data_IF_255260006188
#
_entry.id   IF_255260006188
#
_cell.length_a   1.000
_cell.length_b   1.000
_cell.length_c   1.000
_cell.angle_alpha   90.00
_cell.angle_beta   90.00
_cell.angle_gamma   90.00
#
_symmetry.space_group_name_H-M   'P 1'
#
loop_
_entity.id
_entity.type
_entity.pdbx_description
1 polymer ?
#
# COMPACT_ATOMS: atom_id res chain seq x y z
N UNK A 1 35.52 -44.01 32.52
CA UNK A 1 36.39 -45.24 31.95
C UNK A 1 36.76 -44.02 30.73
N UNK A 2 38.05 -44.21 30.85
CA UNK A 2 39.30 -44.11 29.59
C UNK A 2 38.85 -42.66 28.55
N UNK A 3 39.11 -41.41 29.23
CA UNK A 3 40.78 -41.09 28.24
C UNK A 3 41.01 -41.28 26.98
N UNK A 4 40.95 -40.40 26.19
CA UNK A 4 42.22 -40.63 25.42
C UNK A 4 42.84 -39.18 24.68
N UNK A 5 43.69 -38.87 25.09
CA UNK A 5 44.37 -37.30 24.90
C UNK A 5 45.62 -37.87 23.97
N UNK A 6 45.40 -36.89 22.87
CA UNK A 6 46.85 -37.11 21.93
C UNK A 6 46.45 -35.53 21.34
N UNK A 7 47.39 -34.84 21.78
CA UNK A 7 49.01 -34.50 21.57
C UNK A 7 48.66 -33.48 20.54
N UNK A 8 49.48 -32.05 20.64
CA UNK A 8 49.69 -30.91 20.00
C UNK A 8 51.62 -31.39 18.94
N UNK A 9 51.07 -30.60 17.85
CA UNK A 9 52.17 -30.56 17.36
C UNK A 9 52.40 -28.98 16.76
N UNK A 10 53.52 -28.70 17.14
CA UNK A 10 53.78 -26.81 17.13
C UNK A 10 54.37 -26.74 15.91
N UNK A 11 53.95 -26.43 14.47
CA UNK A 11 54.85 -26.43 13.42
C UNK A 11 55.35 -24.70 13.44
N UNK A 12 56.67 -24.54 13.42
CA UNK A 12 57.38 -23.30 13.38
C UNK A 12 56.79 -21.86 12.71
N UNK A 13 57.24 -21.02 13.43
CA UNK A 13 56.97 -19.16 12.49
C UNK A 13 58.14 -19.54 11.81
N UNK A 14 58.38 -19.53 10.02
CA UNK A 14 58.98 -18.53 9.92
C UNK A 14 58.70 -18.67 8.39
N UNK A 15 57.92 -17.45 8.02
CA UNK A 15 58.43 -16.88 6.44
C UNK A 15 57.08 -15.44 6.43
N UNK A 16 57.21 -14.49 7.52
CA UNK A 16 56.65 -13.64 6.30
C UNK A 16 57.23 -12.85 5.78
N UNK A 17 57.17 -13.09 4.28
CA UNK A 17 57.80 -11.96 3.36
C UNK A 17 56.84 -11.00 2.95
N UNK A 18 57.53 -10.18 2.82
CA UNK A 18 57.26 -9.18 2.47
C UNK A 18 55.92 -8.83 1.00
N UNK A 19 54.75 -8.56 1.45
CA UNK A 19 53.53 -8.37 0.78
C UNK A 19 54.07 -6.40 0.75
N UNK A 20 54.66 -6.59 -0.80
CA UNK A 20 53.99 -4.79 -1.23
C UNK A 20 53.30 -3.91 -0.90
N UNK A 21 53.94 -3.08 -0.47
CA UNK A 21 52.65 -1.39 0.16
C UNK A 21 51.67 -1.14 -0.70
N UNK A 22 51.78 -2.25 -1.94
CA UNK A 22 51.20 -1.44 -3.42
C UNK A 22 49.96 -2.32 -3.51
N UNK A 23 49.74 -3.74 -2.91
CA UNK A 23 48.28 -4.54 -2.71
C UNK A 23 47.94 -3.74 -2.40
N UNK A 24 48.33 -3.73 -0.51
CA UNK A 24 47.03 -3.13 0.52
C UNK A 24 46.67 -1.85 0.11
N UNK A 25 46.99 -0.99 -0.77
CA UNK A 25 46.64 0.27 -1.25
C UNK A 25 45.33 0.15 -2.44
N UNK A 26 45.64 -1.13 -2.89
CA UNK A 26 44.43 -1.12 -4.25
C UNK A 26 43.61 -1.75 -3.76
N UNK A 27 43.83 -2.15 -2.79
CA UNK A 27 42.45 -3.24 -2.35
C UNK A 27 41.86 -2.00 -0.95
N UNK A 28 42.28 -1.45 -0.62
CA UNK A 28 41.57 -0.28 0.26
C UNK A 28 40.77 0.81 -1.07
N UNK A 29 41.51 1.29 -2.21
CA UNK A 29 40.75 1.83 -2.99
C UNK A 29 39.58 0.76 -3.80
N UNK A 30 39.53 0.04 -3.63
CA UNK A 30 38.54 -1.25 -4.23
C UNK A 30 36.82 -1.48 -3.47
N UNK A 31 37.68 -1.27 -2.18
CA UNK A 31 36.46 -1.79 -1.05
C UNK A 31 36.03 -0.09 -0.60
N UNK A 32 36.41 1.04 -1.01
CA UNK A 32 35.88 2.44 -0.52
C UNK A 32 34.79 2.59 -2.32
N UNK A 33 34.91 2.33 -3.00
CA UNK A 33 34.27 1.88 -4.47
C UNK A 33 32.92 1.58 -4.24
N UNK A 34 32.78 0.63 -3.46
CA UNK A 34 31.54 -0.52 -3.72
C UNK A 34 30.35 0.43 -2.70
N UNK A 35 30.88 1.45 -1.67
CA UNK A 35 29.63 2.20 -0.90
C UNK A 35 29.08 3.20 -1.63
N UNK A 36 29.46 3.07 -2.92
CA UNK A 36 28.60 4.71 -3.29
C UNK A 36 27.16 4.36 -3.82
N UNK A 37 27.04 3.49 -3.89
CA UNK A 37 25.94 2.86 -4.93
C UNK A 37 24.77 2.66 -3.68
N UNK A 38 24.48 2.20 -2.92
CA UNK A 38 23.15 2.83 -2.17
C UNK A 38 22.75 3.73 -1.43
N UNK A 39 22.49 4.68 -2.52
CA UNK A 39 21.50 5.73 -2.39
C UNK A 39 20.12 5.07 -1.96
N UNK A 40 19.32 5.48 -0.86
CA UNK A 40 18.46 5.49 -0.83
C UNK A 40 17.34 5.76 -1.84
N UNK A 41 16.83 4.61 -2.49
CA UNK A 41 15.68 5.39 -3.42
C UNK A 41 14.30 6.10 -2.23
N UNK A 42 14.34 7.39 -2.58
CA UNK A 42 13.71 8.24 -2.18
C UNK A 42 12.83 7.94 -2.17
N UNK A 43 11.63 6.90 -2.00
CA UNK A 43 9.75 7.27 -2.69
C UNK A 43 9.66 8.33 -1.96
N UNK A 44 9.47 9.28 -3.64
CA UNK A 44 9.19 10.47 -3.62
C UNK A 44 7.61 10.54 -3.09
N UNK A 45 7.17 10.54 -1.83
CA UNK A 45 5.97 11.33 -1.47
C UNK A 45 5.68 11.98 -1.99
N UNK A 46 4.58 12.49 -3.19
CA UNK A 46 4.60 13.50 -3.64
C UNK A 46 3.53 14.48 -3.06
N UNK A 47 4.81 15.19 -2.89
CA UNK A 47 4.19 16.45 -2.06
C UNK A 47 3.27 17.52 -3.17
N UNK A 48 2.51 16.98 -3.95
CA UNK A 48 1.39 17.30 -4.56
C UNK A 48 0.00 17.69 -3.60
N UNK A 49 -0.09 18.95 -3.33
CA UNK A 49 -1.08 19.20 -2.57
C UNK A 49 -2.57 18.49 -3.07
N UNK A 50 -3.37 17.50 -1.94
CA UNK A 50 -3.90 16.79 -1.62
C UNK A 50 -5.58 18.16 -2.00
N UNK A 51 -6.43 18.62 -2.89
CA UNK A 51 -7.58 18.97 -2.75
C UNK A 51 -8.28 18.66 -1.89
N UNK A 52 -9.10 19.21 -1.27
CA UNK A 52 -10.38 18.58 -0.52
C UNK A 52 -11.65 18.11 -1.10
N UNK A 53 -11.86 17.70 -1.28
CA UNK A 53 -13.33 16.84 -1.96
C UNK A 53 -14.39 18.18 -1.28
N UNK A 54 -15.08 18.82 -2.23
CA UNK A 54 -16.00 19.38 -1.92
C UNK A 54 -17.49 19.05 -2.87
N UNK A 55 -18.30 19.61 -2.20
CA UNK A 55 -19.91 19.37 -2.57
C UNK A 55 -20.08 19.25 -3.98
N UNK A 56 -19.76 20.53 -4.25
CA UNK A 56 -19.32 20.80 -5.95
C UNK A 56 -18.76 19.57 -6.91
N UNK A 57 -17.78 18.99 -6.40
CA UNK A 57 -16.97 18.07 -6.58
C UNK A 57 -17.70 16.46 -6.56
N UNK A 58 -18.59 15.91 -5.43
CA UNK A 58 -19.44 15.28 -5.90
C UNK A 58 -20.85 15.38 -6.51
N UNK A 59 -20.95 16.60 -6.67
CA UNK A 59 -22.47 17.00 -7.34
C UNK A 59 -21.79 16.64 -8.93
N UNK A 60 -21.00 16.91 -9.71
CA UNK A 60 -20.21 16.97 -10.70
C UNK A 60 -18.80 16.98 -10.85
N UNK A 61 -18.53 15.90 -10.67
CA UNK A 61 -17.27 15.10 -10.50
C UNK A 61 -16.35 14.97 -11.80
N UNK A 62 -14.70 15.36 -11.81
CA UNK A 62 -14.22 15.22 -13.16
C UNK A 62 -14.09 14.29 -13.52
N UNK A 63 -13.64 13.87 -14.57
CA UNK A 63 -14.24 13.08 -15.51
C UNK A 63 -12.81 11.88 -15.41
N UNK A 64 -12.05 12.17 -14.90
CA UNK A 64 -11.04 11.00 -14.12
C UNK A 64 -11.57 10.78 -12.99
N UNK A 65 -12.03 11.29 -12.18
CA UNK A 65 -12.63 10.62 -10.70
C UNK A 65 -14.16 9.86 -10.62
N UNK A 66 -14.00 9.62 -9.50
CA UNK A 66 -14.75 8.42 -9.14
C UNK A 66 -15.05 8.44 -7.83
N UNK A 67 -15.80 9.34 -6.99
CA UNK A 67 -15.86 9.90 -5.80
C UNK A 67 -17.03 9.30 -4.53
N UNK A 68 -18.07 8.40 -5.42
CA UNK A 68 -18.47 7.75 -4.41
C UNK A 68 -19.09 6.19 -5.59
N UNK A 69 -20.06 5.41 -4.78
CA UNK A 69 -20.39 4.05 -5.56
C UNK A 69 -20.75 4.26 -6.68
N UNK A 70 -21.18 4.95 -7.61
CA UNK A 70 -21.84 5.23 -8.93
C UNK A 70 -21.44 6.53 -9.53
N UNK A 71 -20.44 7.05 -9.15
CA UNK A 71 -19.68 8.03 -9.76
C UNK A 71 -20.69 9.24 -9.31
N UNK A 72 -21.83 9.85 -9.69
CA UNK A 72 -22.55 10.10 -9.75
C UNK A 72 -23.97 10.34 -8.97
N UNK A 73 -24.40 11.41 -8.23
CA UNK A 73 -25.72 11.25 -7.32
C UNK A 73 -27.11 10.50 -8.04
N UNK A 74 -26.94 10.95 -8.92
CA UNK A 74 -27.86 10.12 -9.88
C UNK A 74 -27.69 8.51 -10.05
N UNK A 75 -26.38 8.23 -9.47
CA UNK A 75 -25.96 6.69 -9.71
C UNK A 75 -25.95 5.73 -11.07
N UNK A 76 -25.65 6.80 -12.11
CA UNK A 76 -25.81 6.24 -13.32
C UNK A 76 -24.43 4.73 -13.41
N UNK A 77 -23.16 5.45 -12.71
CA UNK A 77 -22.53 4.66 -12.76
C UNK A 77 -21.79 4.82 -14.46
N UNK A 78 -21.87 5.74 -14.85
CA UNK A 78 -21.01 5.97 -16.63
C UNK A 78 -19.69 6.64 -16.25
N UNK A 79 -18.82 5.94 -16.81
CA UNK A 79 -17.86 6.93 -16.63
C UNK A 79 -17.46 7.51 -18.24
N UNK A 80 -17.45 9.12 -18.49
CA UNK A 80 -17.29 9.97 -19.63
C UNK A 80 -15.95 10.21 -20.69
N UNK A 81 -15.23 9.06 -20.27
CA UNK A 81 -13.74 9.08 -20.60
C UNK A 81 -14.31 7.94 -21.81
N UNK A 82 -13.69 8.82 -22.79
CA UNK A 82 -13.49 8.14 -24.66
C UNK A 82 -12.31 7.52 -24.77
N UNK A 83 -11.15 7.92 -24.08
CA UNK A 83 -10.13 7.54 -24.43
C UNK A 83 -10.27 5.35 -25.11
N UNK A 84 -10.95 4.91 -24.45
CA UNK A 84 -10.61 3.74 -24.71
C UNK A 84 -12.10 3.51 -25.64
N UNK A 85 -12.07 3.22 -26.91
CA UNK A 85 -13.28 3.30 -27.57
C UNK A 85 -13.06 1.17 -28.38
N UNK A 86 -14.36 1.24 -29.11
CA UNK A 86 -14.02 -0.08 -29.75
C UNK A 86 -13.09 -0.09 -30.51
N UNK A 87 -12.10 1.02 -31.24
CA UNK A 87 -10.93 0.90 -32.32
C UNK A 87 -9.92 0.34 -31.65
N UNK A 88 -9.43 0.63 -30.23
CA UNK A 88 -8.70 0.53 -29.83
C UNK A 88 -8.43 -0.38 -28.27
N UNK A 89 -9.94 -0.82 -27.86
CA UNK A 89 -9.69 -1.82 -26.89
C UNK A 89 -9.08 -3.16 -26.84
N UNK A 90 -8.93 -3.34 -28.31
CA UNK A 90 -8.44 -4.81 -28.59
C UNK A 90 -6.72 -4.55 -28.17
N UNK A 91 -6.13 -3.61 -28.29
CA UNK A 91 -4.86 -3.01 -27.72
C UNK A 91 -4.02 -3.29 -26.21
N UNK A 92 -5.49 -2.74 -25.22
CA UNK A 92 -5.08 -2.53 -24.00
C UNK A 92 -3.96 -3.52 -23.63
N UNK A 93 -3.57 -3.57 -22.76
CA UNK A 93 -2.24 -4.11 -21.89
C UNK A 93 -2.61 -3.57 -20.42
N UNK A 94 -2.27 -5.50 -19.36
CA UNK A 94 -2.47 -5.28 -18.58
C UNK A 94 -1.34 -4.47 -17.48
N UNK A 95 -1.32 -3.17 -16.88
CA UNK A 95 0.14 -2.53 -16.83
C UNK A 95 0.94 -3.02 -15.30
N UNK A 96 -0.17 -3.75 -14.33
CA UNK A 96 -0.56 -3.38 -12.97
C UNK A 96 -1.13 -4.95 -13.01
N UNK A 97 -1.11 -5.72 -11.53
CA UNK A 97 -1.89 -6.72 -10.91
C UNK A 97 -1.41 -6.62 -9.32
N UNK A 98 -2.49 -6.76 -8.60
CA UNK A 98 -2.56 -6.94 -7.45
C UNK A 98 -3.61 -7.95 -6.14
N UNK A 99 -2.92 -8.66 -5.79
CA UNK A 99 -4.17 -9.73 -4.91
C UNK A 99 -4.55 -8.95 -3.79
N UNK A 100 -5.83 -8.92 -3.46
CA UNK A 100 -6.72 -8.25 -2.44
C UNK A 100 -6.16 -9.25 -1.02
N UNK A 101 -7.39 -9.14 -0.02
CA UNK A 101 -7.09 -9.61 0.78
C UNK A 101 -7.56 -11.26 0.97
N UNK A 102 -7.48 -12.04 1.28
CA UNK A 102 -8.14 -13.13 1.27
C UNK A 102 -9.38 -13.39 1.65
N UNK A 103 -10.91 -13.14 1.03
CA UNK A 103 -12.02 -13.03 1.46
C UNK A 103 -13.14 -13.03 0.32
N UNK A 104 -14.46 -13.17 0.00
CA UNK A 104 -15.35 -12.58 -0.67
C UNK A 104 -15.62 -11.23 -0.71
N UNK A 105 -14.94 -10.17 -1.84
CA UNK A 105 -15.06 -8.88 -2.46
C UNK A 105 -16.19 -8.58 -2.71
N UNK A 106 -17.03 -7.47 -2.40
CA UNK A 106 -17.90 -6.80 -3.45
C UNK A 106 -17.45 -5.52 -3.31
N UNK A 107 -16.73 -5.13 -3.72
CA UNK A 107 -15.94 -4.04 -3.36
C UNK A 107 -16.12 -2.75 -4.67
N UNK A 108 -16.38 -1.36 -4.35
CA UNK A 108 -16.50 -0.38 -5.83
C UNK A 108 -15.26 0.39 -4.94
N UNK A 109 -14.01 0.64 -5.38
CA UNK A 109 -13.07 1.26 -4.75
C UNK A 109 -13.10 2.92 -5.45
N UNK A 110 -12.93 3.86 -4.70
CA UNK A 110 -12.85 5.38 -5.21
C UNK A 110 -11.90 5.88 -6.49
N UNK A 111 -11.61 6.39 -6.97
CA UNK A 111 -10.76 7.27 -7.89
C UNK A 111 -10.42 9.02 -7.48
N UNK A 112 -9.42 8.97 -7.04
CA UNK A 112 -9.35 10.44 -7.07
C UNK A 112 -7.56 11.27 -6.78
N UNK A 113 -7.37 12.10 -7.85
CA UNK A 113 -6.14 12.45 -7.59
C UNK A 113 -5.52 11.59 -7.73
N UNK A 114 -5.16 10.39 -8.78
CA UNK A 114 -4.52 9.71 -9.17
C UNK A 114 -4.17 8.11 -7.82
N UNK A 115 -5.03 8.45 -6.89
CA UNK A 115 -5.39 7.58 -6.04
C UNK A 115 -6.22 6.52 -6.09
N UNK A 116 -6.32 5.30 -6.38
CA UNK A 116 -7.85 4.07 -5.30
C UNK A 116 -7.67 4.03 -4.45
N UNK A 117 -8.53 4.51 -3.50
CA UNK A 117 -8.94 4.15 -2.07
C UNK A 117 -9.66 2.81 -2.40
N UNK A 118 -9.34 1.45 -2.02
CA UNK A 118 -9.77 -0.01 -1.55
C UNK A 118 -10.03 -0.50 -0.69
N UNK A 119 -11.41 -0.51 -0.07
CA UNK A 119 -12.38 -1.11 0.58
C UNK A 119 -11.74 -2.41 0.45
N UNK A 120 -11.43 -3.49 1.69
CA UNK A 120 -11.25 -5.16 1.45
C UNK A 120 -12.32 -5.48 2.59
N UNK A 121 -11.86 -6.80 2.73
CA UNK A 121 -12.67 -7.78 3.42
C UNK A 121 -12.35 -7.03 5.27
N UNK A 122 -12.52 -7.35 6.41
CA UNK A 122 -12.31 -7.36 7.50
C UNK A 122 -11.76 -5.58 7.62
N UNK A 123 -12.32 -4.71 7.30
CA UNK A 123 -12.19 -3.19 7.44
C UNK A 123 -10.38 -2.91 7.23
N UNK A 124 -10.57 -3.57 6.21
CA UNK A 124 -8.92 -2.91 5.39
C UNK A 124 -9.08 -2.35 4.52
N UNK A 125 -8.88 -0.90 4.27
CA UNK A 125 -8.50 0.07 3.14
C UNK A 125 -6.96 0.23 2.97
N UNK A 126 -7.08 0.13 1.03
CA UNK A 126 -5.18 0.49 0.79
C UNK A 126 -5.95 1.77 -0.02
N UNK A 127 -4.72 2.76 0.21
CA UNK A 127 -4.56 3.63 -1.17
C UNK A 127 -3.20 3.63 -2.26
N UNK A 128 -3.60 3.43 -2.95
CA UNK A 128 -3.10 2.54 -4.22
C UNK A 128 -2.93 3.79 -5.73
N UNK A 129 -1.27 3.87 -6.13
CA UNK A 129 -1.47 4.83 -7.41
C UNK A 129 -1.45 4.05 -8.00
N UNK A 130 -2.53 4.69 -9.11
CA UNK A 130 -3.69 4.36 -9.88
C UNK A 130 -2.72 3.76 -10.99
N UNK A 131 -1.47 4.57 -11.14
CA UNK A 131 -0.49 4.65 -12.28
C UNK A 131 0.53 3.14 -12.29
N UNK A 132 0.77 2.73 -10.92
CA UNK A 132 1.98 2.09 -10.78
C UNK A 132 1.51 0.48 -10.11
N UNK A 133 0.55 0.84 -9.26
CA UNK A 133 -0.42 -0.03 -8.76
C UNK A 133 0.60 -0.21 -6.95
N UNK A 134 1.65 0.67 -6.60
CA UNK A 134 1.94 0.55 -5.84
C UNK A 134 1.13 0.99 -4.41
N UNK A 135 1.75 0.58 -2.99
CA UNK A 135 0.47 0.92 -2.05
C UNK A 135 1.20 2.16 -1.27
N UNK A 136 0.42 2.43 -1.49
CA UNK A 136 0.26 4.68 -0.65
C UNK A 136 0.71 4.50 0.78
N UNK A 137 -0.42 3.94 1.19
CA UNK A 137 -0.74 3.60 2.60
C UNK A 137 -1.70 2.16 3.09
N UNK A 138 -1.91 1.63 3.56
CA UNK A 138 -2.21 0.33 4.33
C UNK A 138 -3.11 0.67 5.97
N UNK A 139 -4.47 0.95 5.94
CA UNK A 139 -4.96 0.51 7.60
C UNK A 139 -5.86 -0.82 7.53
N UNK A 140 -5.47 -1.05 8.56
CA UNK A 140 -6.55 -2.10 9.42
C UNK A 140 -7.34 -2.22 10.12
N UNK A 141 -8.08 -2.30 10.87
CA UNK A 141 -9.03 -2.21 12.05
C UNK A 141 -8.55 -3.26 12.67
N UNK A 142 -8.35 -3.10 13.97
CA UNK A 142 -8.17 -4.65 14.59
C UNK A 142 -9.11 -4.67 15.11
N UNK A 143 -10.12 -5.92 14.97
CA UNK A 143 -11.44 -6.31 14.72
C UNK A 143 -11.62 -7.41 16.12
N UNK A 144 -12.49 -7.72 16.85
CA UNK A 144 -12.77 -8.86 18.21
C UNK A 144 -12.70 -10.20 17.17
N UNK A 145 -11.77 -11.04 18.23
CA UNK A 145 -11.52 -12.41 17.25
C UNK A 145 -12.87 -13.33 16.75
N UNK A 146 -14.35 -13.04 17.60
CA UNK A 146 -15.38 -13.46 17.37
C UNK A 146 -16.47 -12.69 16.55
N UNK A 147 -15.96 -11.41 15.86
CA UNK A 147 -16.43 -10.77 15.37
C UNK A 147 -17.20 -11.69 14.26
N UNK A 148 -17.08 -12.55 13.43
CA UNK A 148 -17.41 -13.38 13.05
C UNK A 148 -18.61 -14.27 12.98
N UNK A 149 -18.95 -14.39 14.58
CA UNK A 149 -20.25 -14.72 14.73
C UNK A 149 -21.32 -14.31 14.82
N UNK A 150 -21.10 -12.87 14.89
CA UNK A 150 -22.54 -11.84 15.06
C UNK A 150 -22.56 -11.28 13.63
N UNK A 151 -21.40 -11.13 12.85
CA UNK A 151 -21.47 -10.13 11.77
C UNK A 151 -21.81 -11.26 10.57
N UNK A 152 -22.23 -12.68 10.37
CA UNK A 152 -22.16 -13.51 10.23
C UNK A 152 -21.22 -13.54 8.58
N UNK A 153 -21.77 -14.86 8.20
CA UNK A 153 -20.66 -15.10 6.58
C UNK A 153 -20.33 -14.37 5.87
N UNK A 154 -20.99 -12.98 5.47
CA UNK A 154 -20.58 -11.70 4.79
C UNK A 154 -20.64 -10.51 5.43
N UNK A 155 -20.90 -10.71 6.59
CA UNK A 155 -20.62 -9.08 7.34
C UNK A 155 -18.95 -8.79 7.39
N UNK A 156 -18.20 -9.41 6.92
CA UNK A 156 -16.66 -8.72 6.91
C UNK A 156 -16.80 -8.08 5.63
N UNK A 157 -17.79 -8.66 4.45
CA UNK A 157 -17.87 -7.62 3.37
C UNK A 157 -17.62 -5.79 3.46
N UNK A 158 -16.61 -5.44 3.43
CA UNK A 158 -16.64 -3.90 2.96
C UNK A 158 -17.45 -3.31 1.42
N UNK A 159 -18.02 -2.65 1.40
CA UNK A 159 -18.73 -2.69 -0.38
C UNK A 159 -17.91 -1.78 -0.76
N UNK A 160 -18.64 -0.06 0.07
CA UNK A 160 -18.16 1.06 -0.20
C UNK A 160 -17.66 2.38 0.95
N UNK A 161 -16.70 3.16 0.03
CA UNK A 161 -16.43 4.32 0.79
C UNK A 161 -16.81 5.39 0.55
N UNK A 162 -16.83 6.16 1.56
CA UNK A 162 -17.32 7.49 0.97
C UNK A 162 -15.36 8.61 1.00
N UNK A 163 -16.04 9.86 0.07
CA UNK A 163 -14.82 10.60 0.53
C UNK A 163 -15.51 11.54 0.74
N UNK A 164 -14.73 12.62 1.51
CA UNK A 164 -15.52 14.08 1.85
C UNK A 164 -13.98 14.82 2.56
N UNK A 165 -13.58 15.72 2.04
CA UNK A 165 -12.27 16.82 1.96
C UNK A 165 -11.50 16.18 1.97
N UNK A 166 -10.23 15.88 3.06
CA UNK A 166 -9.18 15.11 3.29
C UNK A 166 -9.57 14.17 3.66
N UNK A 167 -10.86 13.51 3.64
CA UNK A 167 -11.37 12.40 4.74
C UNK A 167 -11.81 11.46 3.67
N UNK A 168 -10.97 9.82 4.19
CA UNK A 168 -11.81 8.71 3.64
C UNK A 168 -12.94 8.03 4.77
N UNK A 169 -14.22 7.86 4.61
CA UNK A 169 -15.35 7.82 5.57
C UNK A 169 -15.17 6.58 5.31
N UNK A 170 -15.52 5.59 6.70
CA UNK A 170 -16.08 4.13 6.43
C UNK A 170 -16.88 3.57 7.80
N UNK A 171 -17.36 2.46 7.47
CA UNK A 171 -18.00 1.76 9.10
C UNK A 171 -17.90 0.22 9.19
N UNK A 172 -17.31 0.20 10.44
CA UNK A 172 -16.61 -1.29 10.60
C UNK A 172 -17.78 -2.25 11.26
N UNK A 173 -17.88 -3.38 10.71
CA UNK A 173 -18.37 -4.31 11.16
C UNK A 173 -18.60 -4.72 12.72
N UNK A 174 -17.84 -3.93 13.37
CA UNK A 174 -18.31 -4.03 15.27
C UNK A 174 -18.96 -2.25 15.69
N UNK A 175 -20.10 -1.46 14.33
CA UNK A 175 -20.69 -0.58 14.74
C UNK A 175 -19.93 0.78 14.84
N UNK A 176 -18.73 0.89 14.70
CA UNK A 176 -18.34 2.01 14.24
C UNK A 176 -18.48 2.69 13.16
N UNK A 177 -18.20 4.13 13.05
CA UNK A 177 -17.87 4.94 11.72
C UNK A 177 -16.83 5.65 12.10
N UNK A 178 -16.46 5.59 11.42
CA UNK A 178 -14.78 6.23 11.53
C UNK A 178 -14.03 6.95 10.45
N UNK A 179 -12.75 7.62 10.27
CA UNK A 179 -12.69 8.41 9.04
C UNK A 179 -10.88 8.73 8.89
N UNK A 180 -10.29 7.96 7.80
CA UNK A 180 -8.58 8.03 7.59
C UNK A 180 -8.87 9.36 6.78
N UNK A 181 -7.24 9.90 7.62
CA UNK A 181 -6.80 11.21 6.51
C UNK A 181 -6.42 10.41 5.29
N UNK A 182 -6.97 10.53 3.92
CA UNK A 182 -7.18 9.98 2.99
C UNK A 182 -5.33 10.15 2.23
N UNK A 183 -4.59 11.12 2.39
CA UNK A 183 -2.99 11.18 1.99
C UNK A 183 -2.41 10.04 3.59
N UNK A 184 -2.02 9.95 4.44
CA UNK A 184 -1.80 9.12 5.28
C UNK A 184 -2.20 7.61 5.76
N UNK A 185 -3.40 7.67 5.40
CA UNK A 185 -4.40 6.57 6.31
C UNK A 185 -4.65 6.29 7.70
N UNK A 186 -4.03 7.91 8.60
CA UNK A 186 -3.77 7.81 10.01
C UNK A 186 -6.01 7.80 10.60
N UNK A 187 -6.23 7.79 11.18
CA UNK A 187 -7.41 8.06 11.81
C UNK A 187 -7.69 9.11 12.38
N UNK A 188 -8.52 9.98 12.04
CA UNK A 188 -8.77 11.06 12.77
C UNK A 188 -9.73 11.39 13.37
N UNK A 189 -11.08 10.61 12.99
CA UNK A 189 -11.83 10.59 14.40
C UNK A 189 -12.28 8.95 14.35
N UNK A 190 -13.30 8.44 15.22
CA UNK A 190 -14.12 7.71 15.09
C UNK A 190 -15.36 7.72 16.23
N UNK A 191 -16.34 7.29 15.89
CA UNK A 191 -17.66 6.97 16.98
C UNK A 191 -18.74 5.63 16.36
N UNK A 192 -18.89 5.30 17.75
CA UNK A 192 -19.21 4.30 17.98
C UNK A 192 -21.00 4.41 17.62
N UNK A 193 -21.87 3.85 16.87
CA UNK A 193 -23.22 3.83 16.64
C UNK A 193 -23.70 2.46 16.57
N UNK A 194 -23.53 1.93 17.13
CA UNK A 194 -24.27 0.92 17.80
C UNK A 194 -23.97 0.23 19.71
N UNK A 195 -24.91 0.62 20.26
CA UNK A 195 -24.89 -0.05 21.52
C UNK A 195 -25.05 -1.73 21.54
#
# INVERSE_FOLDING_TARGET
>A
MKNVIHTCTAISQTTLGVFSRSVQTTLAILLASLVILSSPVSYGQGSGSFPPVTDAMLQDPAPSDWLMWRRTLDSWGYSPLAEVNQDNVGQMRMVWTRNLAAATDEITPLAYNGVLYVPQANDVIEAIDAVSGDVIWSYRRDLPEDVGQWIGPHGSNNRNLAIYENLIIDSSAEGFVFALNAQTGEIVWETEVFD
#
